data_IF_964248829300
#
_entry.id   IF_964248829300
#
_cell.length_a   1.000
_cell.length_b   1.000
_cell.length_c   1.000
_cell.angle_alpha   90.00
_cell.angle_beta   90.00
_cell.angle_gamma   90.00
#
_symmetry.space_group_name_H-M   'P 1'
#
loop_
_entity.id
_entity.type
_entity.pdbx_description
1 polymer ?
#
# COMPACT_ATOMS: atom_id res chain seq x y z
N UNK A 1 10.91 61.13 -16.63
CA UNK A 1 11.77 60.45 -18.05
C UNK A 1 11.74 58.86 -17.73
N UNK A 2 10.41 58.85 -19.12
CA UNK A 2 10.06 57.16 -18.85
C UNK A 2 11.23 56.43 -19.49
N UNK A 3 11.50 54.78 -18.94
CA UNK A 3 12.14 53.89 -19.54
C UNK A 3 11.82 53.58 -20.85
N UNK A 4 12.25 53.40 -21.92
CA UNK A 4 12.68 52.89 -22.90
C UNK A 4 12.05 51.49 -22.81
N UNK A 5 10.88 51.23 -23.62
CA UNK A 5 10.64 49.65 -24.24
C UNK A 5 11.59 49.03 -24.76
N UNK A 6 11.95 47.32 -23.69
CA UNK A 6 12.44 46.45 -24.47
C UNK A 6 11.96 46.03 -26.36
N UNK A 7 13.16 46.22 -27.12
CA UNK A 7 12.74 45.54 -28.45
C UNK A 7 12.28 44.23 -28.66
N UNK A 8 11.86 44.26 -29.37
CA UNK A 8 11.72 42.56 -29.78
C UNK A 8 12.80 41.61 -30.27
N UNK A 9 12.76 40.67 -29.28
CA UNK A 9 13.99 39.42 -29.92
C UNK A 9 13.78 38.99 -31.17
N UNK A 10 14.96 39.12 -31.81
CA UNK A 10 15.14 38.53 -33.12
C UNK A 10 15.41 37.14 -33.20
N UNK A 11 14.97 36.03 -34.02
CA UNK A 11 15.15 34.59 -33.82
C UNK A 11 14.55 33.58 -32.38
N UNK A 12 13.74 34.59 -32.21
CA UNK A 12 12.70 33.64 -31.07
C UNK A 12 11.80 32.69 -31.65
N UNK A 13 13.35 31.62 -31.34
CA UNK A 13 12.08 29.88 -31.39
C UNK A 13 11.82 29.42 -30.31
N UNK A 14 10.48 28.50 -30.51
CA UNK A 14 9.51 27.66 -28.91
C UNK A 14 10.36 26.90 -28.35
N UNK A 15 10.50 27.44 -27.21
CA UNK A 15 11.43 26.22 -26.52
C UNK A 15 11.15 24.85 -26.73
N UNK A 16 11.77 24.07 -27.29
CA UNK A 16 11.84 22.58 -27.51
C UNK A 16 12.66 22.13 -26.50
N UNK A 17 12.40 20.53 -25.94
CA UNK A 17 13.01 19.88 -25.09
C UNK A 17 14.36 19.42 -25.47
N UNK A 18 15.21 20.04 -24.88
CA UNK A 18 17.17 19.96 -24.92
C UNK A 18 17.12 18.06 -24.97
N UNK A 19 18.30 17.68 -25.67
CA UNK A 19 18.77 16.53 -25.12
C UNK A 19 19.24 16.05 -24.05
N UNK A 20 19.95 17.49 -23.55
CA UNK A 20 20.69 17.62 -22.22
C UNK A 20 19.21 17.39 -21.18
N UNK A 21 18.31 17.89 -21.22
CA UNK A 21 17.48 17.92 -20.24
C UNK A 21 16.53 16.11 -20.56
N UNK A 22 16.87 15.71 -21.31
CA UNK A 22 15.89 14.31 -21.39
C UNK A 22 17.34 13.30 -20.99
N UNK A 23 18.84 13.81 -21.05
CA UNK A 23 19.42 13.17 -20.27
C UNK A 23 19.65 12.88 -18.84
N UNK A 24 19.13 13.90 -18.26
CA UNK A 24 19.23 14.76 -16.77
C UNK A 24 18.22 13.83 -16.27
N UNK A 25 16.95 13.55 -16.98
CA UNK A 25 15.86 12.97 -16.83
C UNK A 25 15.86 11.32 -16.66
N UNK A 26 16.77 11.07 -17.51
CA UNK A 26 16.91 9.18 -17.62
C UNK A 26 17.86 8.71 -16.20
N UNK A 27 19.29 10.04 -16.36
CA UNK A 27 19.81 9.78 -15.12
C UNK A 27 19.31 10.23 -13.77
N UNK A 28 18.00 10.89 -13.51
CA UNK A 28 17.45 11.24 -12.36
C UNK A 28 16.66 10.18 -12.31
N UNK A 29 15.92 9.01 -13.26
CA UNK A 29 15.20 8.02 -13.14
C UNK A 29 15.80 6.47 -13.33
N UNK A 30 16.93 6.23 -14.08
CA UNK A 30 17.16 4.95 -14.38
C UNK A 30 19.18 5.16 -13.21
N UNK A 31 19.30 6.27 -12.83
CA UNK A 31 21.15 5.93 -11.93
C UNK A 31 20.30 4.65 -10.96
N UNK A 32 21.05 3.33 -10.91
CA UNK A 32 21.04 2.53 -9.69
C UNK A 32 21.63 3.04 -8.35
N UNK A 33 22.72 3.82 -8.80
CA UNK A 33 24.00 4.10 -7.93
C UNK A 33 23.13 5.31 -6.45
N UNK A 34 22.24 6.07 -6.96
CA UNK A 34 21.50 7.23 -6.19
C UNK A 34 20.16 6.35 -4.90
N UNK A 35 19.90 5.54 -5.68
CA UNK A 35 18.51 4.19 -4.67
C UNK A 35 20.02 3.56 -3.84
N UNK A 36 20.83 3.01 -3.98
CA UNK A 36 21.97 2.58 -3.17
C UNK A 36 22.59 3.08 -1.75
N UNK A 37 22.81 4.16 -2.02
CA UNK A 37 23.05 5.27 -0.93
C UNK A 37 22.11 5.51 0.20
N UNK A 38 20.76 5.45 -0.45
CA UNK A 38 19.49 5.73 0.62
C UNK A 38 18.91 4.54 0.94
N UNK A 39 19.28 2.89 0.39
CA UNK A 39 19.26 1.70 0.35
C UNK A 39 20.04 1.17 1.87
N UNK A 40 21.71 1.57 1.50
CA UNK A 40 22.62 1.44 3.00
C UNK A 40 22.12 2.15 4.26
N UNK A 41 21.29 3.37 4.39
CA UNK A 41 21.02 4.13 5.54
C UNK A 41 19.80 3.52 6.00
N UNK A 42 18.78 2.84 5.15
CA UNK A 42 17.58 2.22 5.57
C UNK A 42 17.43 1.31 7.10
N UNK A 43 16.96 1.68 8.58
CA UNK A 43 17.61 0.24 9.25
C UNK A 43 16.88 -0.44 9.13
N UNK A 44 17.34 -1.64 9.09
CA UNK A 44 17.07 -3.16 8.89
C UNK A 44 15.62 -4.05 9.41
N UNK A 45 14.30 -3.27 8.62
CA UNK A 45 13.34 -3.75 9.07
C UNK A 45 13.11 -5.28 9.28
N UNK A 46 13.18 -5.73 10.13
CA UNK A 46 12.82 -7.23 10.51
C UNK A 46 11.53 -7.37 11.27
N UNK A 47 10.61 -8.06 10.50
CA UNK A 47 9.76 -8.07 11.19
C UNK A 47 9.19 -8.61 12.71
N UNK A 48 9.26 -8.43 13.87
CA UNK A 48 8.98 -9.16 14.68
C UNK A 48 8.07 -10.08 14.54
N UNK A 49 8.36 -11.18 15.40
CA UNK A 49 6.95 -12.37 15.70
C UNK A 49 6.23 -11.68 16.87
N UNK A 50 5.40 -11.68 16.41
CA UNK A 50 4.21 -11.26 17.46
C UNK A 50 4.03 -12.13 18.74
N UNK A 51 4.77 -11.46 19.82
CA UNK A 51 4.36 -12.37 21.41
C UNK A 51 2.91 -13.21 21.44
N UNK A 52 1.98 -13.03 20.87
CA UNK A 52 0.67 -14.13 21.06
C UNK A 52 1.23 -15.26 20.46
N UNK A 53 2.14 -15.99 19.50
CA UNK A 53 2.49 -17.09 18.85
C UNK A 53 3.34 -17.84 19.68
N UNK A 54 2.89 -18.92 20.15
CA UNK A 54 3.81 -19.98 20.25
C UNK A 54 4.62 -20.34 19.00
N UNK A 55 5.32 -20.56 18.42
CA UNK A 55 5.73 -21.41 17.43
C UNK A 55 4.59 -20.88 16.28
N UNK A 56 3.61 -21.66 15.80
CA UNK A 56 2.56 -21.71 15.01
C UNK A 56 1.11 -21.78 15.51
N UNK A 57 1.33 -21.62 16.93
CA UNK A 57 -0.03 -21.75 17.72
C UNK A 57 -0.39 -20.48 17.92
N UNK A 58 -1.60 -19.86 18.09
CA UNK A 58 -1.69 -18.14 18.32
C UNK A 58 -2.48 -18.20 19.63
N UNK A 59 -2.37 -17.71 20.77
CA UNK A 59 -2.59 -17.80 22.21
C UNK A 59 -3.33 -16.81 22.29
N UNK A 60 -4.00 -15.53 21.39
CA UNK A 60 -4.66 -14.76 21.38
C UNK A 60 -6.06 -14.83 20.80
N UNK A 61 -6.24 -16.24 20.00
CA UNK A 61 -7.19 -16.35 19.98
C UNK A 61 -7.90 -17.12 20.93
N UNK A 62 -9.45 -16.59 21.22
CA UNK A 62 -9.98 -17.74 22.48
C UNK A 62 -11.49 -16.51 22.09
N UNK A 63 -12.14 -17.11 23.01
CA UNK A 63 -13.48 -16.76 23.04
C UNK A 63 -14.16 -15.01 23.30
N UNK A 64 -14.46 -14.33 23.17
CA UNK A 64 -15.56 -14.05 22.14
C UNK A 64 -14.46 -14.35 20.77
N UNK A 65 -14.60 -15.14 19.76
CA UNK A 65 -13.61 -14.84 18.35
C UNK A 65 -14.33 -13.85 17.59
N UNK A 66 -13.05 -13.33 17.11
CA UNK A 66 -13.43 -11.66 16.16
C UNK A 66 -13.43 -12.70 14.57
N UNK A 67 -14.01 -12.62 13.91
CA UNK A 67 -14.15 -13.16 12.54
C UNK A 67 -14.19 -11.98 11.46
N UNK A 68 -13.44 -12.31 11.05
CA UNK A 68 -13.12 -10.98 9.68
C UNK A 68 -13.82 -11.94 8.15
N UNK A 69 -15.11 -11.18 8.10
CA UNK A 69 -15.80 -11.72 6.63
C UNK A 69 -15.73 -10.94 5.53
N UNK A 70 -15.47 -11.88 4.53
CA UNK A 70 -15.23 -11.49 2.95
C UNK A 70 -16.81 -11.32 2.39
N UNK A 71 -16.57 -10.43 1.22
CA UNK A 71 -17.94 -10.57 0.23
C UNK A 71 -18.57 -12.07 -0.25
N UNK A 72 -16.65 -12.29 -0.73
CA UNK A 72 -17.48 -14.06 -1.15
C UNK A 72 -17.60 -14.72 -0.16
N UNK A 73 -17.54 -14.93 1.09
CA UNK A 73 -18.10 -15.72 2.23
C UNK A 73 -19.48 -15.17 2.38
N UNK A 74 -19.83 -14.67 2.45
CA UNK A 74 -21.03 -13.69 2.29
C UNK A 74 -22.06 -14.17 1.42
N UNK A 75 -21.06 -14.27 -0.34
CA UNK A 75 -22.11 -14.97 -1.47
C UNK A 75 -22.33 -16.36 -1.15
N UNK A 76 -21.40 -16.97 -0.69
CA UNK A 76 -21.58 -18.54 -0.19
C UNK A 76 -22.37 -18.61 0.76
N UNK A 77 -22.77 -18.15 1.71
CA UNK A 77 -23.31 -18.25 2.61
C UNK A 77 -25.06 -18.05 2.64
N UNK A 78 -25.14 -17.23 1.43
CA UNK A 78 -26.72 -16.76 0.95
C UNK A 78 -26.99 -17.65 -0.23
N UNK A 79 -25.76 -18.28 -0.80
CA UNK A 79 -26.08 -19.73 -1.82
C UNK A 79 -26.80 -20.84 -1.40
N UNK A 80 -25.84 -20.89 0.17
CA UNK A 80 -25.84 -22.43 1.00
C UNK A 80 -27.37 -22.27 1.60
N UNK A 81 -28.16 -20.88 1.86
CA UNK A 81 -29.13 -20.60 2.79
C UNK A 81 -28.58 -20.78 4.17
N UNK A 82 -27.00 -20.61 4.78
CA UNK A 82 -27.07 -20.52 6.07
C UNK A 82 -27.15 -19.26 6.67
N UNK A 83 -27.33 -19.36 7.68
CA UNK A 83 -27.66 -18.03 8.72
C UNK A 83 -25.96 -17.83 9.32
N UNK A 84 -25.22 -16.72 8.83
CA UNK A 84 -23.63 -16.48 9.44
C UNK A 84 -23.37 -16.76 10.35
N UNK A 85 -24.45 -16.09 11.54
CA UNK A 85 -24.16 -15.74 13.31
C UNK A 85 -24.49 -17.09 14.20
N UNK A 86 -25.79 -18.18 13.25
CA UNK A 86 -25.64 -19.62 13.90
C UNK A 86 -24.83 -20.51 13.22
N UNK A 87 -24.25 -20.17 11.93
CA UNK A 87 -23.77 -21.13 11.32
C UNK A 87 -22.19 -21.35 12.13
N UNK A 88 -22.20 -20.01 12.28
CA UNK A 88 -20.23 -19.77 12.92
C UNK A 88 -20.47 -20.12 14.90
N UNK A 89 -21.39 -19.80 15.34
CA UNK A 89 -21.87 -20.95 16.64
C UNK A 89 -21.27 -22.13 16.62
N UNK A 90 -22.44 -22.35 15.94
CA UNK A 90 -21.67 -23.89 15.91
C UNK A 90 -21.02 -24.74 15.46
N UNK A 91 -20.19 -23.68 14.36
CA UNK A 91 -18.94 -24.57 13.92
C UNK A 91 -17.63 -24.13 15.06
N UNK A 92 -17.57 -22.99 16.14
CA UNK A 92 -16.94 -22.55 17.30
C UNK A 92 -17.33 -23.21 18.76
N UNK A 93 -18.07 -23.60 18.69
CA UNK A 93 -19.14 -23.64 19.80
C UNK A 93 -18.88 -22.52 20.55
N UNK A 94 -18.75 -21.35 20.36
CA UNK A 94 -18.24 -20.32 21.17
C UNK A 94 -19.11 -19.09 20.67
N UNK A 95 -18.94 -17.79 21.70
CA UNK A 95 -19.91 -16.50 21.07
C UNK A 95 -18.94 -15.93 19.96
N UNK A 96 -19.29 -15.55 18.51
CA UNK A 96 -18.38 -14.89 17.47
C UNK A 96 -19.11 -13.77 17.01
N UNK A 97 -18.29 -12.54 17.42
CA UNK A 97 -18.48 -11.21 16.58
C UNK A 97 -17.51 -11.16 14.86
N UNK A 98 -18.06 -10.71 14.32
CA UNK A 98 -17.59 -10.82 13.26
C UNK A 98 -17.93 -9.53 12.33
N UNK A 99 -16.92 -8.69 11.97
CA UNK A 99 -16.82 -7.32 11.17
C UNK A 99 -16.71 -8.01 9.54
N UNK A 100 -17.34 -7.15 8.68
CA UNK A 100 -17.17 -7.05 7.44
C UNK A 100 -16.17 -6.16 6.97
N UNK A 101 -14.89 -7.00 6.10
CA UNK A 101 -13.97 -6.26 5.44
C UNK A 101 -14.21 -5.84 3.92
#
# INVERSE_FOLDING_TARGET
MGRAKKGPKFAAVKKMISKKAIKHQKEAVLNPNKKDLSAEKLPRNVPQVSSALYFSHNTALGPPYRVLVDTNFINFSIQNKLDLEKAMLDCLYAKCEFCVA
#
